data_IF_134067849403
#
_entry.id   IF_134067849403
#
_cell.length_a   1.000
_cell.length_b   1.000
_cell.length_c   1.000
_cell.angle_alpha   90.00
_cell.angle_beta   90.00
_cell.angle_gamma   90.00
#
_symmetry.space_group_name_H-M   'P 1'
#
loop_
_entity.id
_entity.type
_entity.pdbx_description
1 polymer ?
#
# COMPACT_ATOMS: atom_id res chain seq x y z
N UNK A 1 -6.22 15.79 -3.01
CA UNK A 1 -7.48 16.95 -2.59
C UNK A 1 -7.48 16.74 -0.48
N UNK A 2 -7.01 17.60 -0.22
CA UNK A 2 -6.86 18.21 1.23
C UNK A 2 -8.71 18.48 2.20
N UNK A 3 -9.13 17.52 2.43
CA UNK A 3 -9.69 17.13 2.95
C UNK A 3 -10.08 18.34 4.31
N UNK A 4 -9.46 18.36 4.79
CA UNK A 4 -9.16 19.75 6.11
C UNK A 4 -10.12 21.02 5.27
N UNK A 5 -9.16 20.99 4.50
CA UNK A 5 -9.94 22.62 3.44
C UNK A 5 -11.08 22.29 3.18
N UNK A 6 -12.18 21.46 3.21
CA UNK A 6 -13.06 21.65 2.31
C UNK A 6 -14.21 21.96 2.61
N UNK A 7 -15.55 22.54 2.27
CA UNK A 7 -16.52 22.96 3.14
C UNK A 7 -17.41 22.46 4.36
N UNK A 8 -17.89 22.96 5.23
CA UNK A 8 -18.43 22.12 6.17
C UNK A 8 -19.30 20.65 5.97
N UNK A 9 -20.20 21.38 4.66
CA UNK A 9 -21.20 20.24 4.36
C UNK A 9 -20.94 19.49 3.60
N UNK A 10 -19.79 19.43 3.16
CA UNK A 10 -19.18 18.31 2.05
C UNK A 10 -18.33 17.62 3.07
N UNK A 11 -17.59 18.13 4.12
CA UNK A 11 -16.76 16.89 5.48
C UNK A 11 -18.11 16.82 6.03
N UNK A 12 -19.43 16.72 6.72
CA UNK A 12 -20.30 16.10 6.98
C UNK A 12 -21.10 15.07 6.62
N UNK A 13 -21.61 15.35 4.78
CA UNK A 13 -21.49 14.24 3.82
C UNK A 13 -20.80 12.60 3.84
N UNK A 14 -19.15 13.60 3.81
CA UNK A 14 -17.97 12.72 3.52
C UNK A 14 -18.22 12.09 5.06
N UNK A 15 -18.10 12.46 6.14
CA UNK A 15 -18.15 11.24 7.62
C UNK A 15 -19.15 10.52 7.42
N UNK A 16 -20.69 10.81 7.30
CA UNK A 16 -21.88 10.11 7.23
C UNK A 16 -22.03 9.24 6.27
N UNK A 17 -21.62 9.31 5.08
CA UNK A 17 -20.91 8.20 3.81
C UNK A 17 -20.39 7.30 4.72
N UNK A 18 -18.91 7.66 5.33
CA UNK A 18 -17.93 6.70 6.32
C UNK A 18 -18.06 6.03 7.09
N UNK A 19 -19.50 6.64 7.86
CA UNK A 19 -20.28 5.93 9.05
C UNK A 19 -21.35 4.41 8.40
N UNK A 20 -21.49 5.00 7.91
CA UNK A 20 -22.43 4.03 6.95
C UNK A 20 -21.78 2.53 6.05
N UNK A 21 -20.66 3.21 5.91
CA UNK A 21 -19.77 2.20 4.89
C UNK A 21 -18.68 1.62 6.05
N UNK A 22 -18.03 1.98 6.70
CA UNK A 22 -17.45 1.34 8.14
C UNK A 22 -17.27 1.53 9.03
N UNK A 23 -18.38 1.79 10.06
CA UNK A 23 -18.98 1.80 11.15
C UNK A 23 -18.32 3.44 11.78
N UNK A 24 -18.05 3.62 13.14
CA UNK A 24 -17.54 4.14 13.76
C UNK A 24 -16.52 4.47 14.36
N UNK A 25 -15.99 3.31 14.43
CA UNK A 25 -14.37 2.78 14.98
C UNK A 25 -13.86 3.60 13.87
N UNK A 26 -13.54 3.24 12.62
CA UNK A 26 -13.04 3.24 11.23
C UNK A 26 -13.18 4.49 10.65
N UNK A 27 -14.59 5.38 11.12
CA UNK A 27 -14.61 6.45 10.31
C UNK A 27 -13.66 7.39 11.07
N UNK A 28 -14.21 7.49 12.49
CA UNK A 28 -13.00 8.34 13.58
C UNK A 28 -11.52 7.88 13.13
N UNK A 29 -10.69 6.75 12.72
CA UNK A 29 -9.05 6.46 12.41
C UNK A 29 -9.37 7.29 11.05
N UNK A 30 -9.99 7.55 10.13
CA UNK A 30 -9.90 7.93 9.02
C UNK A 30 -9.99 9.32 9.13
N UNK A 31 -10.63 9.98 10.56
CA UNK A 31 -10.67 11.56 10.87
C UNK A 31 -9.10 11.88 11.25
N UNK A 32 -9.02 11.46 12.37
CA UNK A 32 -7.37 11.07 12.85
C UNK A 32 -6.48 11.16 11.79
N UNK A 33 -6.73 10.33 11.11
CA UNK A 33 -5.55 9.87 9.95
C UNK A 33 -5.49 11.54 8.88
N UNK A 34 -6.45 12.44 8.62
CA UNK A 34 -6.09 13.28 8.30
C UNK A 34 -5.64 14.77 8.90
N UNK A 35 -6.00 14.90 10.35
CA UNK A 35 -5.41 15.42 11.22
C UNK A 35 -3.68 14.92 11.42
N UNK A 36 -3.50 13.57 11.32
CA UNK A 36 -2.34 13.32 11.71
C UNK A 36 -1.01 14.09 10.82
N UNK A 37 -1.49 13.66 9.51
CA UNK A 37 -0.84 14.52 8.31
C UNK A 37 -0.67 16.13 8.24
N UNK A 38 -1.19 16.96 9.26
CA UNK A 38 -1.09 17.69 9.35
C UNK A 38 -0.29 18.39 10.88
N UNK A 39 0.28 17.43 11.65
CA UNK A 39 0.08 17.53 13.31
C UNK A 39 2.24 18.25 12.95
N UNK A 40 1.52 18.86 13.77
CA UNK A 40 3.27 19.91 14.16
C UNK A 40 3.83 19.60 15.83
N UNK A 41 4.57 19.40 16.20
CA UNK A 41 5.17 19.39 17.47
C UNK A 41 6.01 20.48 18.07
N UNK A 42 5.78 21.38 18.95
CA UNK A 42 6.70 22.10 19.55
C UNK A 42 7.78 21.51 20.07
N UNK A 43 7.22 20.11 20.81
CA UNK A 43 8.34 19.03 21.67
C UNK A 43 7.63 18.08 21.14
N UNK A 44 8.82 17.28 20.69
CA UNK A 44 8.80 15.52 20.45
C UNK A 44 8.23 15.26 21.79
N UNK A 45 6.49 14.10 21.39
CA UNK A 45 6.75 13.18 22.91
C UNK A 45 7.41 12.47 23.20
N UNK A 46 7.87 11.99 24.30
CA UNK A 46 8.50 11.23 25.23
C UNK A 46 7.91 10.10 24.25
N UNK A 47 9.03 9.15 23.75
CA UNK A 47 9.16 7.87 23.78
C UNK A 47 8.92 6.85 24.74
N UNK A 48 7.68 5.60 24.78
CA UNK A 48 7.45 5.05 25.56
C UNK A 48 8.50 4.12 25.98
N UNK A 49 9.43 3.52 25.55
CA UNK A 49 10.87 3.28 25.41
C UNK A 49 10.79 1.60 25.70
N UNK A 50 9.93 1.62 26.54
CA UNK A 50 8.98 -0.40 27.01
C UNK A 50 8.85 -0.92 25.92
N UNK A 51 9.17 -2.08 25.49
CA UNK A 51 9.15 -3.11 24.77
C UNK A 51 8.13 -4.20 25.36
N UNK A 52 7.53 -4.81 24.36
CA UNK A 52 6.66 -6.42 25.17
C UNK A 52 7.86 -7.67 23.80
N UNK A 53 7.20 -8.50 24.76
CA UNK A 53 7.50 -9.56 23.48
C UNK A 53 6.83 -9.75 22.35
N UNK A 54 5.72 -9.16 22.40
CA UNK A 54 5.00 -9.61 20.99
C UNK A 54 5.24 -8.23 20.39
N UNK A 55 6.13 -7.35 20.29
CA UNK A 55 6.63 -5.98 19.61
C UNK A 55 7.51 -6.63 18.79
N UNK A 56 7.13 -7.46 17.18
CA UNK A 56 8.40 -7.98 16.56
C UNK A 56 7.50 -7.06 15.25
N UNK A 57 6.75 -5.92 14.89
CA UNK A 57 6.91 -5.32 13.87
C UNK A 57 7.41 -4.36 13.65
N UNK A 58 8.03 -3.55 12.62
CA UNK A 58 8.30 -2.70 12.93
C UNK A 58 7.62 -1.95 11.30
N UNK A 59 7.44 -0.57 11.28
CA UNK A 59 6.49 0.02 10.24
C UNK A 59 7.47 1.18 9.40
N UNK A 60 8.20 1.42 8.04
CA UNK A 60 8.54 2.16 7.53
C UNK A 60 7.70 3.05 6.62
N UNK A 61 7.62 4.28 6.82
CA UNK A 61 6.46 5.17 6.40
C UNK A 61 5.15 5.06 7.53
N UNK A 62 4.75 6.51 8.18
CA UNK A 62 4.29 7.17 8.90
C UNK A 62 2.87 7.57 7.97
N UNK A 63 2.34 7.70 6.84
CA UNK A 63 1.73 8.11 6.23
C UNK A 63 0.00 8.18 6.75
N UNK A 64 -0.73 8.67 6.11
CA UNK A 64 -1.99 8.46 6.41
C UNK A 64 -2.74 7.10 6.15
N UNK A 65 -1.93 6.15 5.24
CA UNK A 65 -2.80 5.06 4.92
C UNK A 65 -1.75 4.17 6.37
N UNK A 66 -0.80 4.10 6.23
CA UNK A 66 0.00 3.19 7.36
C UNK A 66 -0.99 3.55 8.92
N UNK A 67 -1.16 5.16 9.53
CA UNK A 67 -1.93 5.47 10.32
C UNK A 67 -3.25 4.83 10.43
N UNK A 68 -4.15 5.45 9.50
CA UNK A 68 -5.39 4.97 9.25
C UNK A 68 -5.78 3.46 9.56
N UNK A 69 -4.99 2.84 8.49
CA UNK A 69 -5.49 1.49 8.39
C UNK A 69 -4.80 0.45 8.71
N UNK A 70 -3.39 0.59 7.92
CA UNK A 70 -2.03 -0.48 8.69
C UNK A 70 -2.48 -0.57 10.24
N UNK A 71 -1.55 0.06 11.38
CA UNK A 71 -1.95 -0.09 12.20
C UNK A 71 -2.64 0.26 13.20
N UNK A 72 -4.09 0.63 12.43
CA UNK A 72 -5.49 0.26 12.62
C UNK A 72 -6.07 -1.36 12.88
N UNK A 73 -5.24 -2.06 11.82
CA UNK A 73 -5.97 -3.75 11.52
C UNK A 73 -4.91 -4.58 12.66
N UNK A 74 -3.31 -4.31 12.50
CA UNK A 74 -2.59 -4.67 13.14
C UNK A 74 -2.98 -5.05 14.53
N UNK A 75 -3.27 -3.71 15.00
CA UNK A 75 -3.87 -3.57 16.60
C UNK A 75 -4.89 -4.14 17.14
N UNK A 76 -6.06 -3.82 16.24
CA UNK A 76 -7.29 -4.72 16.40
C UNK A 76 -7.48 -6.27 16.08
N UNK A 77 -6.06 -7.04 15.14
CA UNK A 77 -6.22 -8.74 15.11
C UNK A 77 -4.79 -9.09 15.99
N UNK A 78 -3.91 -8.58 16.46
CA UNK A 78 -2.48 -8.69 16.86
C UNK A 78 -2.03 -8.18 17.90
N UNK A 79 -3.17 -7.15 18.65
CA UNK A 79 -2.71 -6.69 19.73
C UNK A 79 -1.59 -5.09 19.45
N UNK A 80 -0.76 -5.28 20.31
CA UNK A 80 0.51 -4.05 20.36
C UNK A 80 1.30 -5.50 20.25
N UNK A 81 2.12 -5.14 18.57
CA UNK A 81 2.65 -5.95 18.19
C UNK A 81 2.96 -5.16 17.17
N UNK A 82 3.23 -3.61 17.22
CA UNK A 82 4.27 -3.15 16.48
C UNK A 82 5.72 -2.36 17.48
N UNK A 83 6.63 -2.60 16.97
CA UNK A 83 7.86 -2.21 17.66
C UNK A 83 8.35 -0.92 17.68
N UNK A 84 8.82 -0.29 16.26
CA UNK A 84 9.06 0.91 16.13
C UNK A 84 8.10 1.11 15.07
N UNK A 85 8.32 2.46 14.51
CA UNK A 85 7.74 3.24 13.13
C UNK A 85 8.62 4.33 12.87
N UNK A 86 8.98 4.62 11.24
CA UNK A 86 9.89 5.60 10.57
C UNK A 86 8.81 6.37 9.98
N UNK A 87 9.28 7.64 10.14
CA UNK A 87 9.26 8.82 8.79
C UNK A 87 10.21 9.89 8.48
N UNK A 88 10.31 10.28 7.51
CA UNK A 88 11.13 11.12 7.42
C UNK A 88 10.97 12.73 8.06
N UNK A 89 9.46 12.80 8.29
CA UNK A 89 9.16 13.63 8.98
C UNK A 89 8.90 13.00 10.31
N UNK A 90 10.08 13.54 11.31
CA UNK A 90 9.62 13.30 12.53
C UNK A 90 8.65 13.35 13.03
N UNK A 91 7.55 14.19 12.75
CA UNK A 91 6.42 14.66 13.60
C UNK A 91 5.00 13.16 13.01
N UNK A 92 5.55 12.81 11.71
CA UNK A 92 4.71 11.98 11.48
C UNK A 92 5.09 10.73 12.50
N UNK A 93 6.08 10.40 12.68
CA UNK A 93 6.59 9.50 13.30
C UNK A 93 6.13 9.39 14.99
N UNK A 94 6.19 10.41 15.12
CA UNK A 94 5.94 10.64 16.81
C UNK A 94 4.71 11.00 16.87
N UNK A 95 3.57 11.34 15.54
CA UNK A 95 1.89 11.18 16.11
C UNK A 95 1.67 9.64 15.73
N UNK A 96 2.25 9.32 14.76
CA UNK A 96 2.08 7.63 14.72
C UNK A 96 2.24 6.80 16.12
N UNK A 97 3.45 6.90 17.01
CA UNK A 97 3.53 6.39 17.84
C UNK A 97 2.95 6.96 19.22
N UNK A 98 2.81 8.06 18.61
CA UNK A 98 1.75 8.46 20.44
C UNK A 98 -0.13 7.81 20.04
N UNK A 99 -0.47 7.72 19.24
CA UNK A 99 -1.66 7.13 18.68
C UNK A 99 -1.63 5.79 18.88
N UNK A 100 -0.67 5.09 18.39
CA UNK A 100 -0.72 3.64 18.34
C UNK A 100 0.22 2.92 19.33
N UNK A 101 0.22 3.59 20.32
CA UNK A 101 1.54 3.22 21.45
C UNK A 101 3.08 2.59 20.68
N UNK A 102 3.13 3.13 20.26
CA UNK A 102 4.62 2.43 19.41
C UNK A 102 5.54 2.53 20.22
N UNK A 103 6.40 2.23 20.83
CA UNK A 103 7.81 1.99 21.82
C UNK A 103 8.22 3.23 21.37
N UNK A 104 8.85 2.95 19.97
CA UNK A 104 9.71 4.07 19.31
C UNK A 104 9.60 4.29 18.04
N UNK A 105 9.97 5.57 17.84
CA UNK A 105 9.85 6.32 16.67
C UNK A 105 11.34 7.05 16.34
N UNK A 106 11.44 6.90 15.13
CA UNK A 106 12.73 7.39 14.64
C UNK A 106 12.43 7.95 12.63
N UNK A 107 13.89 8.45 12.55
CA UNK A 107 13.73 9.06 11.09
C UNK A 107 14.89 8.24 10.72
N UNK A 108 15.21 7.13 11.17
CA UNK A 108 16.59 6.71 10.71
C UNK A 108 15.99 5.00 10.51
N UNK A 109 15.56 4.38 9.18
CA UNK A 109 15.30 2.77 8.85
C UNK A 109 15.56 2.01 9.19
N UNK A 110 17.55 2.52 9.84
CA UNK A 110 18.03 1.33 10.01
C UNK A 110 17.82 1.20 11.34
N UNK A 111 17.42 2.02 12.39
CA UNK A 111 17.13 1.53 13.51
C UNK A 111 15.89 0.62 13.55
N UNK A 112 15.32 0.25 12.70
CA UNK A 112 14.28 -0.94 12.49
C UNK A 112 14.58 -1.91 11.76
N UNK A 113 15.59 -1.59 10.87
CA UNK A 113 16.03 -3.20 9.79
C UNK A 113 17.20 -3.35 10.61
N UNK A 114 18.06 -3.06 11.65
CA UNK A 114 19.07 -3.51 12.41
C UNK A 114 18.33 -4.04 13.63
N UNK A 115 16.88 -4.32 14.11
CA UNK A 115 16.73 -4.42 15.05
C UNK A 115 16.34 -5.63 15.41
N UNK A 116 17.09 -6.69 15.97
CA UNK A 116 17.32 -8.33 16.45
C UNK A 116 15.46 -8.70 16.73
N UNK A 117 15.17 -8.47 17.32
CA UNK A 117 13.83 -8.23 17.90
C UNK A 117 12.47 -7.97 17.09
N UNK A 118 12.67 -7.38 15.48
CA UNK A 118 11.95 -7.36 14.51
C UNK A 118 11.93 -8.16 13.55
N UNK A 119 10.93 -8.14 13.14
CA UNK A 119 10.96 -10.17 12.22
C UNK A 119 10.17 -9.64 10.75
N UNK A 120 9.13 -8.91 11.25
CA UNK A 120 8.81 -8.39 10.19
C UNK A 120 8.44 -6.83 10.11
N UNK A 121 8.90 -6.14 8.74
CA UNK A 121 8.78 -4.53 8.13
C UNK A 121 8.02 -4.07 7.68
N UNK A 122 7.06 -3.80 7.78
CA UNK A 122 5.49 -3.04 6.82
C UNK A 122 6.53 -1.83 6.47
N UNK A 123 6.30 -2.07 4.75
CA UNK A 123 6.95 -1.09 4.20
C UNK A 123 6.04 -0.39 3.49
N UNK A 124 5.26 1.21 3.45
CA UNK A 124 4.71 2.07 3.10
C UNK A 124 5.33 3.58 2.75
N UNK A 125 6.49 3.60 2.72
CA UNK A 125 6.50 5.18 2.64
C UNK A 125 6.17 5.53 0.82
N UNK A 126 6.85 6.34 0.03
CA UNK A 126 7.16 6.79 -1.05
C UNK A 126 7.36 5.59 -2.03
N UNK A 127 6.78 5.28 -3.62
CA UNK A 127 6.65 4.52 -3.62
C UNK A 127 8.25 4.23 -4.43
N UNK A 128 8.95 5.19 -4.93
CA UNK A 128 10.27 5.20 -5.07
C UNK A 128 11.34 4.21 -4.11
N UNK A 129 10.87 4.73 -2.60
CA UNK A 129 11.75 3.97 -1.77
C UNK A 129 11.42 2.53 -1.20
N UNK A 130 9.94 1.67 -1.88
CA UNK A 130 9.95 1.00 -1.78
C UNK A 130 11.01 -0.63 -1.77
N UNK A 131 11.28 -0.67 -2.87
CA UNK A 131 12.20 -1.82 -3.52
C UNK A 131 13.40 -2.04 -2.45
N UNK A 132 14.05 -0.25 -1.95
CA UNK A 132 15.09 0.00 -1.30
C UNK A 132 15.28 -0.93 0.21
N UNK A 133 14.26 -0.46 0.77
CA UNK A 133 13.91 -0.81 2.07
C UNK A 133 13.88 -1.75 1.56
N UNK A 134 12.73 -2.15 1.01
CA UNK A 134 12.45 -4.30 1.02
C UNK A 134 14.05 -5.23 0.85
N UNK A 135 14.93 -4.40 0.05
CA UNK A 135 15.91 -5.31 -0.11
C UNK A 135 16.99 -5.07 1.39
N UNK A 136 17.18 -3.71 1.67
CA UNK A 136 17.78 -3.73 2.95
C UNK A 136 17.29 -4.70 3.83
N UNK A 137 16.05 -4.63 4.21
CA UNK A 137 15.33 -5.58 5.49
C UNK A 137 15.66 -7.39 5.01
N UNK A 138 15.58 -7.81 3.99
CA UNK A 138 15.76 -9.18 3.90
C UNK A 138 16.82 -9.81 3.63
N UNK A 139 17.70 -8.48 3.29
CA UNK A 139 19.75 -9.07 3.27
C UNK A 139 19.62 -8.68 5.08
N UNK A 140 19.10 -7.95 6.00
CA UNK A 140 18.77 -8.06 7.29
C UNK A 140 18.09 -9.72 7.72
N UNK A 141 17.79 -10.31 7.38
CA UNK A 141 17.05 -11.19 7.62
C UNK A 141 15.68 -11.30 8.24
N UNK A 142 14.94 -10.14 7.79
CA UNK A 142 13.75 -9.68 7.89
C UNK A 142 12.61 -10.26 6.91
N UNK A 143 11.34 -11.05 7.55
CA UNK A 143 10.14 -10.90 6.39
C UNK A 143 9.73 -9.15 6.11
N UNK A 144 8.70 -9.45 4.91
CA UNK A 144 8.58 -7.83 4.59
C UNK A 144 7.31 -7.96 4.08
N UNK A 145 6.67 -6.94 4.21
CA UNK A 145 4.91 -6.48 3.75
C UNK A 145 5.54 -5.26 2.50
N UNK A 146 5.60 -5.27 1.48
CA UNK A 146 5.75 -4.23 0.92
C UNK A 146 4.56 -3.53 -0.37
N UNK A 147 4.24 -2.15 0.45
CA UNK A 147 2.83 -1.44 0.16
C UNK A 147 2.59 -1.51 -1.88
N UNK A 148 1.92 -1.15 -1.98
CA UNK A 148 1.82 -1.12 -4.31
C UNK A 148 2.27 0.08 -4.16
N UNK A 149 3.21 0.29 -5.43
CA UNK A 149 3.60 -0.72 -6.14
C UNK A 149 4.76 -1.44 -5.48
N UNK A 150 5.22 -2.33 -5.44
CA UNK A 150 6.69 -2.47 -4.97
C UNK A 150 7.62 -2.32 -5.59
N UNK A 151 7.60 -1.85 -6.58
CA UNK A 151 8.94 -1.46 -7.55
C UNK A 151 8.52 -0.22 -8.48
N UNK A 152 9.20 0.51 -8.87
CA UNK A 152 8.99 1.93 -10.07
C UNK A 152 9.56 1.61 -10.78
N UNK A 153 10.94 0.19 -11.24
CA UNK A 153 11.77 0.49 -12.18
C UNK A 153 11.71 -1.14 -12.72
N UNK A 154 12.07 -1.28 -13.47
CA UNK A 154 12.76 -2.75 -14.47
C UNK A 154 13.82 -2.82 -13.43
N UNK A 155 14.86 -2.23 -12.89
CA UNK A 155 15.85 -2.14 -12.26
C UNK A 155 15.32 -2.77 -11.12
N UNK A 156 15.38 -1.67 -10.35
CA UNK A 156 14.36 -2.30 -8.53
C UNK A 156 13.80 -3.52 -8.97
N UNK A 157 13.03 -4.02 -9.89
CA UNK A 157 12.41 -5.45 -9.98
C UNK A 157 13.58 -6.56 -10.11
N UNK A 158 15.07 -6.42 -11.06
CA UNK A 158 15.72 -7.12 -10.60
C UNK A 158 16.38 -7.24 -9.97
N UNK A 159 16.68 -6.44 -9.11
CA UNK A 159 17.32 -6.53 -7.79
C UNK A 159 16.92 -7.09 -6.52
N UNK A 160 15.27 -6.75 -6.52
CA UNK A 160 13.96 -7.54 -5.57
C UNK A 160 14.48 -8.73 -5.47
N UNK A 161 14.20 -9.16 -6.83
CA UNK A 161 13.70 -10.68 -7.72
C UNK A 161 15.22 -11.49 -7.21
N UNK A 162 16.46 -10.70 -7.41
CA UNK A 162 17.60 -11.16 -6.66
C UNK A 162 18.10 -11.42 -5.36
N UNK A 163 17.46 -10.64 -4.79
CA UNK A 163 17.31 -10.68 -3.15
C UNK A 163 16.79 -12.13 -2.87
N UNK A 164 15.35 -11.52 -3.44
CA UNK A 164 14.58 -12.84 -2.87
C UNK A 164 14.68 -14.17 -2.99
N UNK A 165 15.34 -14.21 -3.67
CA UNK A 165 15.92 -15.37 -4.06
C UNK A 165 17.28 -16.34 -3.36
N UNK A 166 18.02 -15.31 -3.27
CA UNK A 166 19.13 -15.56 -2.06
C UNK A 166 18.66 -16.01 -0.97
N UNK A 167 17.62 -15.04 -0.36
CA UNK A 167 17.44 -14.87 1.20
C UNK A 167 16.14 -15.74 1.65
N UNK A 168 15.88 -16.65 2.25
CA UNK A 168 15.12 -17.46 2.43
C UNK A 168 13.82 -16.52 3.28
N UNK A 169 13.13 -15.38 2.92
CA UNK A 169 12.53 -14.46 3.81
C UNK A 169 10.90 -14.48 3.21
N UNK A 170 10.28 -14.03 3.44
CA UNK A 170 8.55 -13.96 3.41
C UNK A 170 8.23 -12.65 2.84
N UNK A 171 8.22 -12.36 1.50
CA UNK A 171 7.94 -11.28 0.79
C UNK A 171 5.98 -11.20 0.54
N UNK A 172 5.55 -10.15 1.24
CA UNK A 172 4.12 -10.35 0.96
C UNK A 172 4.07 -8.63 0.23
N UNK A 173 2.84 -8.78 -0.84
CA UNK A 173 3.04 -7.55 -1.48
C UNK A 173 1.56 -6.59 -1.39
N UNK A 174 1.07 -5.48 -0.97
CA UNK A 174 0.29 -4.81 -0.85
C UNK A 174 -1.32 -5.04 -1.94
N UNK A 175 -1.63 -5.94 -2.63
CA UNK A 175 -2.29 -5.93 -3.60
C UNK A 175 -3.71 -6.39 -3.06
N UNK A 176 -4.66 -5.78 -2.07
CA UNK A 176 -5.62 -6.00 -1.42
C UNK A 176 -6.72 -6.53 -2.07
N UNK A 177 -7.12 -6.15 -3.47
CA UNK A 177 -8.45 -6.55 -4.02
C UNK A 177 -8.47 -7.82 -4.35
N UNK A 178 -7.84 -8.45 -4.75
CA UNK A 178 -8.16 -10.34 -4.54
C UNK A 178 -8.27 -10.76 -3.58
N UNK A 179 -8.28 -10.25 -2.48
CA UNK A 179 -7.80 -11.02 -0.78
C UNK A 179 -9.23 -10.21 -0.06
N UNK A 180 -10.10 -9.66 -0.78
CA UNK A 180 -11.39 -9.05 -0.73
C UNK A 180 -11.99 -9.98 -0.62
N UNK A 181 -13.20 -9.69 0.48
CA UNK A 181 -14.46 -10.99 0.21
C UNK A 181 -15.09 -11.18 -0.73
N UNK A 182 -15.31 -9.72 -1.68
CA UNK A 182 -15.83 -9.95 -3.18
C UNK A 182 -14.87 -10.14 -4.04
N UNK A 183 -13.48 -10.01 -4.34
CA UNK A 183 -12.85 -10.44 -5.05
C UNK A 183 -12.57 -12.03 -4.78
N UNK A 184 -12.66 -12.47 -4.12
CA UNK A 184 -12.56 -13.83 -3.00
C UNK A 184 -13.49 -14.51 -4.15
N UNK A 185 -14.93 -13.76 -4.13
CA UNK A 185 -16.19 -14.28 -4.78
C UNK A 185 -15.80 -14.37 -5.87
N UNK A 186 -15.11 -13.55 -6.92
CA UNK A 186 -14.93 -13.33 -8.16
C UNK A 186 -14.12 -14.16 -8.60
N UNK A 187 -12.87 -14.39 -7.84
CA UNK A 187 -11.58 -15.61 -8.55
C UNK A 187 -13.07 -16.87 -7.85
N UNK A 188 -13.48 -17.54 -6.86
CA UNK A 188 -14.29 -19.00 -6.37
C UNK A 188 -14.97 -18.35 -8.50
N UNK A 189 -15.79 -17.59 -8.75
CA UNK A 189 -16.79 -17.99 -9.64
C UNK A 189 -16.04 -18.13 -10.85
N UNK A 190 -14.90 -17.61 -11.41
CA UNK A 190 -14.24 -17.67 -12.51
C UNK A 190 -13.06 -18.90 -12.51
N UNK A 191 -12.86 -19.26 -11.44
CA UNK A 191 -12.39 -20.91 -11.55
C UNK A 191 -12.93 -21.83 -11.60
N UNK A 192 -14.26 -22.00 -11.75
CA UNK A 192 -15.51 -22.76 -11.72
C UNK A 192 -15.54 -22.69 -13.54
N UNK A 193 -14.91 -21.78 -14.05
CA UNK A 193 -15.06 -21.68 -15.97
C UNK A 193 -14.54 -22.39 -16.42
N UNK A 194 -14.72 -22.71 -17.79
CA UNK A 194 -13.86 -23.53 -18.53
C UNK A 194 -13.68 -22.57 -20.20
N UNK A 195 -12.64 -22.68 -20.10
CA UNK A 195 -11.71 -21.68 -21.24
C UNK A 195 -11.75 -20.26 -21.34
N UNK A 196 -10.88 -19.51 -22.42
CA UNK A 196 -10.93 -18.29 -22.03
C UNK A 196 -11.55 -17.93 -21.37
N UNK A 197 -11.70 -16.42 -20.79
CA UNK A 197 -11.74 -15.46 -20.11
C UNK A 197 -12.17 -13.94 -20.64
N UNK A 198 -13.24 -13.57 -20.40
CA UNK A 198 -12.89 -11.70 -20.84
C UNK A 198 -13.41 -10.69 -19.65
N UNK A 199 -12.49 -10.02 -19.10
CA UNK A 199 -12.34 -9.17 -17.59
C UNK A 199 -12.93 -7.87 -18.16
N UNK A 200 -13.71 -7.49 -18.33
CA UNK A 200 -13.51 -5.48 -18.52
C UNK A 200 -13.85 -4.63 -17.57
N UNK A 201 -12.92 -4.03 -16.68
CA UNK A 201 -12.94 -2.89 -15.63
C UNK A 201 -12.92 -1.63 -16.06
N UNK A 202 -14.28 -1.10 -15.46
CA UNK A 202 -14.23 0.56 -15.55
C UNK A 202 -13.84 0.74 -14.21
N UNK A 203 -13.43 1.73 -14.01
CA UNK A 203 -12.95 2.44 -12.73
C UNK A 203 -13.13 3.68 -12.82
N UNK A 204 -14.13 3.79 -12.07
CA UNK A 204 -14.33 5.62 -12.01
C UNK A 204 -13.10 5.47 -10.13
N UNK A 205 -12.42 6.77 -10.90
CA UNK A 205 -11.25 6.81 -9.65
C UNK A 205 -11.43 8.55 -9.44
N UNK A 206 -11.48 8.64 -8.23
CA UNK A 206 -11.13 10.18 -8.09
C UNK A 206 -10.14 10.54 -8.61
N UNK A 207 -10.33 12.35 -8.67
CA UNK A 207 -9.46 12.84 -9.39
C UNK A 207 -7.93 12.88 -8.48
N UNK A 208 -6.81 13.27 -8.73
CA UNK A 208 -5.96 13.30 -7.77
C UNK A 208 -5.15 14.94 -8.16
N UNK A 209 -4.81 15.46 -7.23
CA UNK A 209 -4.31 17.16 -7.38
C UNK A 209 -3.05 16.41 -8.67
N UNK A 210 -2.91 17.45 -9.68
CA UNK A 210 -1.76 17.61 -10.32
C UNK A 210 -0.40 17.84 -9.44
N UNK A 211 -0.39 18.27 -8.66
CA UNK A 211 0.91 18.47 -7.41
C UNK A 211 0.84 17.36 -6.62
N UNK A 212 0.23 16.32 -6.85
CA UNK A 212 0.14 15.15 -5.75
C UNK A 212 1.64 14.28 -6.06
N UNK A 213 2.21 14.33 -5.01
CA UNK A 213 3.41 13.24 -5.02
C UNK A 213 3.80 11.97 -6.02
N UNK A 214 2.24 11.18 -6.47
CA UNK A 214 2.12 10.54 -7.58
C UNK A 214 3.19 10.88 -8.94
N UNK A 215 3.08 12.08 -9.38
CA UNK A 215 3.37 12.79 -10.49
C UNK A 215 4.52 13.17 -10.36
N UNK A 216 5.40 13.19 -8.96
CA UNK A 216 7.07 13.43 -8.96
C UNK A 216 7.32 12.65 -9.51
N UNK A 217 9.03 12.99 -10.02
CA UNK A 217 9.99 11.99 -10.88
C UNK A 217 10.10 10.76 -9.85
N UNK A 218 10.40 9.69 -10.91
CA UNK A 218 10.54 8.29 -10.09
C UNK A 218 9.37 7.90 -9.24
N UNK A 219 7.92 7.88 -8.94
CA UNK A 219 7.28 8.03 -8.58
C UNK A 219 6.20 6.74 -9.26
N UNK A 220 6.13 6.86 -10.64
CA UNK A 220 5.35 6.04 -11.38
C UNK A 220 3.82 6.36 -11.66
N UNK A 221 3.58 7.48 -11.17
CA UNK A 221 2.12 7.82 -11.35
C UNK A 221 1.15 7.35 -10.61
N UNK A 222 -0.21 7.28 -11.66
CA UNK A 222 -1.20 6.10 -11.38
C UNK A 222 -1.16 4.91 -12.05
N UNK A 223 -0.22 4.86 -13.22
CA UNK A 223 -0.09 3.60 -13.97
C UNK A 223 0.55 2.77 -12.71
N UNK A 224 1.65 2.99 -11.92
CA UNK A 224 2.33 2.35 -10.99
C UNK A 224 1.17 2.33 -9.54
N UNK A 225 0.84 3.37 -9.63
CA UNK A 225 0.01 4.10 -7.76
C UNK A 225 -1.57 2.83 -8.20
N UNK A 226 -1.90 3.09 -8.83
CA UNK A 226 -3.39 3.09 -9.02
C UNK A 226 -3.92 1.63 -10.27
N UNK A 227 -3.18 1.80 -10.99
CA UNK A 227 -3.88 0.65 -12.38
C UNK A 227 -3.04 -0.52 -12.07
N UNK A 228 -1.95 -0.50 -11.08
CA UNK A 228 -1.55 -2.02 -11.01
C UNK A 228 -2.71 -3.22 -10.17
N UNK A 229 -3.35 -2.42 -9.54
CA UNK A 229 -4.11 -3.01 -8.83
C UNK A 229 -5.36 -4.34 -9.39
N UNK A 230 -5.95 -3.41 -10.46
CA UNK A 230 -6.19 -3.96 -11.31
C UNK A 230 -5.40 -5.10 -12.48
N UNK A 231 -4.46 -4.62 -12.49
CA UNK A 231 -3.67 -5.29 -13.78
C UNK A 231 -3.34 -6.99 -12.38
N UNK A 232 -2.97 -6.69 -11.61
CA UNK A 232 -2.60 -7.47 -10.90
C UNK A 232 -3.62 -8.30 -10.44
N UNK A 233 -5.18 -8.08 -10.02
CA UNK A 233 -6.29 -8.81 -10.19
C UNK A 233 -6.42 -9.22 -11.37
N UNK A 234 -6.66 -9.07 -12.51
CA UNK A 234 -6.84 -9.55 -14.12
C UNK A 234 -5.91 -10.38 -14.31
N UNK A 235 -4.75 -10.61 -13.72
CA UNK A 235 -3.87 -11.62 -13.68
C UNK A 235 -3.74 -12.61 -12.89
N UNK A 236 -4.93 -12.28 -11.56
CA UNK A 236 -5.10 -13.75 -11.07
C UNK A 236 -6.23 -14.31 -11.54
N UNK A 237 -6.77 -14.26 -12.27
CA UNK A 237 -8.29 -14.44 -12.76
C UNK A 237 -8.01 -15.31 -14.11
N UNK A 238 -6.62 -15.31 -14.32
CA UNK A 238 -6.24 -16.66 -15.48
C UNK A 238 -5.02 -17.42 -14.33
N UNK A 239 -5.27 -18.44 -15.05
CA UNK A 239 -4.15 -19.53 -15.02
C UNK A 239 -2.75 -19.18 -14.87
N UNK A 240 -2.27 -19.74 -13.40
CA UNK A 240 -0.85 -19.13 -13.97
C UNK A 240 -0.02 -19.89 -14.67
N UNK A 241 0.30 -20.57 -15.58
CA UNK A 241 0.41 -21.42 -16.39
C UNK A 241 0.23 -20.90 -17.57
N UNK A 242 -1.27 -20.19 -17.60
CA UNK A 242 -1.62 -18.96 -18.84
C UNK A 242 -1.54 -17.24 -18.76
N UNK A 243 -0.27 -17.40 -17.75
CA UNK A 243 -0.76 -15.56 -17.74
C UNK A 243 0.69 -15.04 -18.60
N UNK A 244 1.43 -15.99 -18.97
CA UNK A 244 2.55 -15.68 -20.12
C UNK A 244 2.86 -16.32 -20.92
N UNK A 245 2.89 -16.16 -22.81
CA UNK A 245 3.43 -14.65 -22.57
C UNK A 245 2.22 -13.42 -22.25
N UNK A 246 1.93 -11.98 -22.42
CA UNK A 246 0.87 -11.23 -22.22
C UNK A 246 1.16 -10.37 -23.16
N UNK A 247 0.62 -9.92 -24.26
CA UNK A 247 0.44 -8.76 -25.22
C UNK A 247 -0.15 -7.78 -24.78
N UNK A 248 -0.13 -6.71 -24.45
CA UNK A 248 0.08 -5.44 -23.44
C UNK A 248 -0.12 -4.39 -24.44
N UNK A 249 -1.23 -3.50 -24.97
CA UNK A 249 -1.66 -2.31 -25.57
C UNK A 249 -2.56 -1.32 -25.07
N UNK A 250 -1.71 -0.51 -24.80
CA UNK A 250 -2.14 0.89 -24.03
C UNK A 250 -2.56 1.42 -25.11
N UNK A 251 -4.13 2.25 -24.44
CA UNK A 251 -4.56 3.49 -25.04
C UNK A 251 -4.32 5.04 -24.35
N UNK A 252 -3.63 5.67 -24.50
CA UNK A 252 -3.27 6.77 -23.27
C UNK A 252 -3.03 8.29 -24.19
N UNK A 253 -3.88 9.42 -23.74
CA UNK A 253 -3.29 10.26 -24.65
C UNK A 253 -2.12 10.96 -23.53
N UNK A 254 -1.13 11.36 -24.59
CA UNK A 254 0.28 11.75 -24.40
C UNK A 254 0.42 12.85 -23.73
N UNK A 255 -0.78 13.68 -23.40
CA UNK A 255 -0.48 14.56 -22.04
C UNK A 255 -1.36 14.48 -20.78
N UNK A 256 -1.84 13.01 -20.82
CA UNK A 256 -2.69 12.90 -19.18
C UNK A 256 -2.50 11.68 -19.22
N UNK A 257 -1.92 11.06 -17.85
CA UNK A 257 -1.53 10.07 -16.97
C UNK A 257 -2.85 9.77 -16.41
N UNK A 258 -3.78 10.54 -16.28
CA UNK A 258 -5.27 10.30 -15.82
C UNK A 258 -6.08 9.53 -16.28
N UNK A 259 -6.49 9.71 -17.70
CA UNK A 259 -7.36 8.52 -18.32
C UNK A 259 -5.98 7.69 -19.16
N UNK A 260 -6.71 6.26 -18.76
CA UNK A 260 -5.76 5.54 -19.18
C UNK A 260 -6.71 4.04 -19.76
N UNK A 261 -6.49 3.50 -21.11
CA UNK A 261 -7.12 1.88 -21.26
C UNK A 261 -5.98 1.54 -21.80
N UNK A 262 -6.73 0.08 -21.37
CA UNK A 262 -5.30 -1.01 -21.76
C UNK A 262 -5.98 -2.13 -22.07
N UNK A 263 -5.10 -2.95 -22.93
CA UNK A 263 -5.89 -4.46 -23.08
C UNK A 263 -4.63 -5.28 -22.76
N UNK A 264 -4.73 -6.37 -22.35
CA UNK A 264 -4.26 -7.81 -22.15
C UNK A 264 -4.65 -8.95 -23.02
N UNK A 265 -4.14 -9.64 -23.59
CA UNK A 265 -3.68 -10.95 -24.23
C UNK A 265 -3.19 -11.69 -23.58
N UNK A 266 -3.62 -12.92 -23.39
CA UNK A 266 -2.94 -14.07 -22.04
C UNK A 266 -2.92 -14.70 -22.93
N UNK A 267 -1.99 -15.76 -22.82
CA UNK A 267 -1.56 -17.23 -23.35
C UNK A 267 -2.38 -18.11 -24.12
N UNK A 268 -3.21 -18.08 -23.24
CA UNK A 268 -4.35 -18.82 -23.52
C UNK A 268 -5.96 -18.55 -24.48
N UNK A 269 -5.58 -17.18 -24.60
CA UNK A 269 -6.48 -16.17 -25.40
C UNK A 269 -7.37 -15.22 -24.66
N UNK A 270 -7.11 -15.53 -23.23
CA UNK A 270 -7.95 -15.14 -21.98
C UNK A 270 -8.03 -13.23 -22.47
N UNK A 271 -8.80 -12.31 -22.36
CA UNK A 271 -8.32 -11.31 -22.59
C UNK A 271 -8.94 -10.21 -21.27
N UNK A 272 -8.20 -9.48 -21.04
CA UNK A 272 -8.16 -8.38 -20.11
C UNK A 272 -8.39 -6.63 -20.42
N UNK A 273 -9.32 -6.09 -20.23
CA UNK A 273 -9.78 -4.81 -20.58
C UNK A 273 -9.60 -3.83 -19.00
N UNK A 274 -9.11 -2.94 -19.10
CA UNK A 274 -9.09 -1.90 -18.29
C UNK A 274 -9.37 -0.53 -18.64
N UNK A 275 -10.24 0.36 -18.60
CA UNK A 275 -10.83 1.69 -18.56
C UNK A 275 -9.92 2.38 -17.14
N UNK A 276 -9.53 3.53 -17.10
CA UNK A 276 -8.98 3.85 -15.85
C UNK A 276 -9.44 5.69 -16.25
#
# INVERSE_FOLDING_TARGET
MDYLKQPFGFKVRKVLRYLRMYGPSRTYMKILGQKHMHKKYEQLPRQLGRRQKSHTVGIIGCGNYPFSTIAYFLRKEFGDCIASCMDIDINRAASFSRRHRVPLYTTNANDIIDDNKIRLVYIASNHASHAEYAIQAIESGKDVYIEKPHVVSIDQLHRLNKCMRRHNRKVFLGFNRPGSSLGSLIRKYCAGQEGPGMYNWFIAGHAIDPDHWYFSEGEGGRVLGNLCHWTDFTMRLVPMESVFPVTITPTRHIKSDCDIAVSYVFADGSVGAITF
#
